data_IF_002098815806
#
_entry.id   IF_002098815806
#
_cell.length_a   1.000
_cell.length_b   1.000
_cell.length_c   1.000
_cell.angle_alpha   90.00
_cell.angle_beta   90.00
_cell.angle_gamma   90.00
#
_symmetry.space_group_name_H-M   'P 1'
#
loop_
_entity.id
_entity.type
_entity.pdbx_description
1 polymer ?
#
# COMPACT_ATOMS: atom_id res chain seq x y z
N UNK A 1 3.98 -20.80 -1.07
CA UNK A 1 4.29 -19.34 0.04
C UNK A 1 4.58 -17.89 -0.46
N UNK A 2 3.46 -16.97 -0.31
CA UNK A 2 3.20 -15.94 -1.33
C UNK A 2 4.57 -15.01 -0.76
N UNK A 3 5.29 -14.55 -1.93
CA UNK A 3 6.05 -13.56 -1.65
C UNK A 3 5.39 -11.80 -1.37
N UNK A 4 5.19 -10.65 -0.85
CA UNK A 4 4.62 -9.83 -0.66
C UNK A 4 5.72 -8.73 -0.20
N UNK A 5 5.57 -7.57 -1.60
CA UNK A 5 6.36 -6.60 -1.22
C UNK A 5 5.54 -5.17 -0.59
N UNK A 6 5.48 -4.65 0.65
CA UNK A 6 5.00 -3.78 1.36
C UNK A 6 5.53 -2.49 0.85
N UNK A 7 5.00 -1.57 0.18
CA UNK A 7 5.30 -0.31 -0.23
C UNK A 7 4.77 0.55 0.92
N UNK A 8 5.52 1.55 1.45
CA UNK A 8 5.50 2.37 2.67
C UNK A 8 5.03 4.23 1.78
N UNK A 9 4.07 4.56 1.97
CA UNK A 9 3.96 5.87 2.01
C UNK A 9 3.66 6.55 3.19
N UNK A 10 5.05 6.86 3.74
CA UNK A 10 4.52 8.30 4.90
C UNK A 10 5.50 9.21 5.27
N UNK A 11 5.50 10.05 5.90
CA UNK A 11 5.78 11.66 6.07
C UNK A 11 6.31 12.11 7.64
N UNK A 12 5.68 11.44 8.51
CA UNK A 12 5.87 11.15 9.65
C UNK A 12 5.91 9.94 10.97
N UNK A 13 5.48 9.06 9.84
CA UNK A 13 6.11 7.39 10.11
C UNK A 13 4.58 6.93 10.76
N UNK A 14 3.63 7.01 10.73
CA UNK A 14 2.08 7.06 10.95
C UNK A 14 1.89 5.30 9.96
N UNK A 15 2.02 5.80 8.63
CA UNK A 15 2.14 4.50 8.03
C UNK A 15 3.19 3.57 7.78
N UNK A 16 4.31 3.26 8.53
CA UNK A 16 5.49 2.79 8.30
C UNK A 16 5.03 1.51 9.66
N UNK A 17 4.18 2.31 10.61
CA UNK A 17 3.91 1.66 11.88
C UNK A 17 2.66 0.41 11.75
N UNK A 18 2.25 0.93 10.55
CA UNK A 18 0.43 -0.39 10.47
C UNK A 18 1.57 -0.67 9.45
N UNK A 19 2.32 -0.49 8.34
CA UNK A 19 2.90 -1.64 7.24
C UNK A 19 3.84 -2.52 7.92
N UNK A 20 4.89 -2.37 9.34
CA UNK A 20 5.49 -3.14 9.96
C UNK A 20 4.74 -4.11 10.56
N UNK A 21 3.37 -3.85 11.75
CA UNK A 21 2.27 -4.90 11.49
C UNK A 21 1.69 -5.43 10.80
N UNK A 22 1.21 -5.22 10.05
CA UNK A 22 1.04 -6.07 8.79
C UNK A 22 1.63 -7.44 7.94
N UNK A 23 3.20 -6.55 8.44
CA UNK A 23 4.44 -7.45 8.02
C UNK A 23 4.60 -8.44 8.84
N UNK A 24 4.67 -8.28 9.74
CA UNK A 24 4.73 -9.31 11.53
C UNK A 24 3.04 -9.85 10.86
N UNK A 25 2.23 -9.72 10.81
CA UNK A 25 1.01 -10.75 11.04
C UNK A 25 1.38 -11.32 9.41
N UNK A 26 1.69 -11.05 8.46
CA UNK A 26 1.89 -11.96 7.11
C UNK A 26 3.28 -12.88 7.04
N UNK A 27 4.33 -12.30 7.50
CA UNK A 27 5.46 -13.54 8.39
C UNK A 27 5.04 -14.44 9.33
N UNK A 28 4.29 -14.39 10.37
CA UNK A 28 4.07 -14.97 11.16
C UNK A 28 3.01 -16.14 10.21
N UNK A 29 1.65 -15.79 9.50
CA UNK A 29 1.28 -16.32 8.69
C UNK A 29 2.03 -17.26 7.81
N UNK A 30 3.58 -17.54 7.50
CA UNK A 30 3.92 -17.82 6.86
C UNK A 30 4.87 -17.40 5.21
N UNK A 31 4.20 -16.28 5.00
CA UNK A 31 4.88 -15.55 3.89
C UNK A 31 5.70 -14.84 4.15
N UNK A 32 6.57 -14.61 2.46
CA UNK A 32 7.97 -13.79 2.63
C UNK A 32 7.80 -12.39 2.50
N UNK A 33 7.70 -11.28 3.22
CA UNK A 33 7.40 -9.99 3.35
C UNK A 33 8.60 -9.22 3.04
N UNK A 34 8.45 -8.33 2.50
CA UNK A 34 9.77 -7.56 2.57
C UNK A 34 9.35 -6.00 2.06
N UNK A 35 9.81 -5.26 3.22
CA UNK A 35 9.11 -3.55 3.71
C UNK A 35 9.84 -2.57 2.55
N UNK A 36 9.36 -1.94 2.06
CA UNK A 36 10.00 -0.92 1.27
C UNK A 36 9.61 0.75 1.81
N UNK A 37 10.58 1.53 2.24
CA UNK A 37 10.19 2.88 2.86
C UNK A 37 10.69 4.12 1.74
N UNK A 38 11.20 3.44 0.35
CA UNK A 38 11.11 4.30 -0.45
C UNK A 38 11.38 3.20 -1.85
N UNK A 39 10.52 3.10 -2.46
CA UNK A 39 10.02 2.00 -3.15
C UNK A 39 10.80 2.52 -4.58
N UNK A 40 11.72 1.77 -5.08
CA UNK A 40 12.21 1.36 -6.88
C UNK A 40 11.76 0.45 -7.39
N UNK A 41 10.83 0.94 -8.46
CA UNK A 41 10.41 -0.48 -9.35
C UNK A 41 11.75 -1.07 -10.17
N UNK A 42 12.34 -0.89 -9.79
CA UNK A 42 14.08 -1.89 -10.57
C UNK A 42 14.18 -3.15 -9.03
N UNK A 43 13.72 -2.83 -7.91
CA UNK A 43 13.50 -3.77 -6.65
C UNK A 43 12.77 -4.13 -6.55
N UNK A 44 11.72 -4.25 -6.75
CA UNK A 44 10.45 -4.82 -6.54
C UNK A 44 10.24 -6.25 -7.48
N UNK A 45 9.65 -7.15 -6.60
CA UNK A 45 9.45 -8.39 -7.18
C UNK A 45 8.04 -8.24 -8.59
N UNK A 46 8.12 -8.45 -9.14
CA UNK A 46 6.76 -8.24 -10.03
C UNK A 46 5.69 -9.63 -9.91
N UNK A 47 6.78 -10.78 -9.50
CA UNK A 47 5.63 -12.07 -9.27
C UNK A 47 5.34 -11.78 -7.60
N UNK A 48 5.39 -10.78 -6.69
CA UNK A 48 4.83 -10.98 -5.67
C UNK A 48 3.60 -9.65 -5.60
N UNK A 49 2.87 -10.25 -4.72
CA UNK A 49 1.56 -9.14 -3.99
C UNK A 49 2.40 -7.76 -3.52
N UNK A 50 2.30 -6.75 -4.10
CA UNK A 50 2.23 -5.26 -4.05
C UNK A 50 1.22 -4.72 -2.45
N UNK A 51 1.56 -5.05 -1.34
CA UNK A 51 0.71 -4.05 -0.77
C UNK A 51 1.29 -2.63 0.04
N UNK A 52 0.42 -1.73 -0.50
CA UNK A 52 0.99 -0.48 -0.58
C UNK A 52 0.42 0.11 0.67
N UNK A 53 0.90 0.83 1.80
CA UNK A 53 0.42 1.41 2.71
C UNK A 53 0.57 2.73 2.61
N UNK A 54 -0.63 3.82 3.03
CA UNK A 54 0.19 5.38 2.31
C UNK A 54 -0.81 6.14 3.07
N UNK A 55 -0.13 7.54 3.64
CA UNK A 55 -0.86 8.19 4.12
C UNK A 55 -1.47 8.92 3.40
N UNK A 56 -1.82 9.91 3.39
CA UNK A 56 -2.53 11.16 2.46
C UNK A 56 -1.48 12.68 3.17
N UNK A 57 -0.86 13.18 2.19
CA UNK A 57 -0.45 14.70 2.46
C UNK A 57 -1.14 16.24 1.81
N UNK A 58 -1.16 17.10 2.99
CA UNK A 58 -1.63 18.07 2.66
C UNK A 58 -2.77 17.66 1.65
N UNK A 59 -2.61 18.38 1.17
CA UNK A 59 -3.65 18.63 -0.65
C UNK A 59 -4.42 17.52 -1.49
N UNK A 60 -4.25 16.35 -0.67
CA UNK A 60 -4.67 15.17 -1.46
C UNK A 60 -3.37 14.46 -2.39
N UNK A 61 -2.28 14.89 -1.55
CA UNK A 61 -1.28 14.16 -2.42
C UNK A 61 -0.25 13.09 -2.21
N UNK A 62 0.62 12.64 -2.41
CA UNK A 62 1.30 11.17 -1.78
C UNK A 62 2.52 11.77 -1.06
N UNK A 63 2.52 11.28 -0.08
CA UNK A 63 3.69 11.73 0.70
C UNK A 63 5.06 11.42 -0.17
N UNK A 64 6.63 12.60 0.15
CA UNK A 64 7.67 12.58 -0.46
C UNK A 64 8.24 11.36 -0.85
N UNK A 65 8.00 10.19 0.23
CA UNK A 65 8.65 9.00 -0.33
C UNK A 65 8.05 8.14 -1.14
N UNK A 66 7.08 8.29 -1.35
CA UNK A 66 6.25 7.20 -2.50
C UNK A 66 6.00 7.47 -4.20
N UNK A 67 5.91 9.56 -3.72
CA UNK A 67 5.91 10.39 -5.20
C UNK A 67 6.50 9.84 -6.24
N UNK A 68 8.00 9.55 -5.98
CA UNK A 68 8.79 9.29 -6.71
C UNK A 68 8.29 8.18 -7.49
N UNK A 69 8.04 6.94 -7.07
CA UNK A 69 7.39 5.90 -7.37
C UNK A 69 6.50 5.49 -8.38
N UNK A 70 5.22 6.51 -7.79
CA UNK A 70 4.02 7.12 -8.55
C UNK A 70 4.44 7.44 -9.76
N UNK A 71 5.31 8.47 -9.78
CA UNK A 71 5.68 9.71 -11.07
C UNK A 71 6.96 8.02 -12.22
N UNK A 72 7.54 7.24 -11.24
CA UNK A 72 7.96 6.33 -12.77
C UNK A 72 7.18 5.42 -13.14
N UNK A 73 6.37 4.97 -12.02
CA UNK A 73 5.01 4.15 -12.85
C UNK A 73 4.31 4.60 -13.93
N UNK A 74 4.18 6.16 -13.95
CA UNK A 74 3.21 6.96 -14.76
C UNK A 74 4.06 7.45 -16.23
N UNK A 75 5.63 7.50 -15.91
CA UNK A 75 6.54 7.53 -16.95
C UNK A 75 7.13 6.80 -17.52
N UNK A 76 7.48 5.51 -17.22
CA UNK A 76 8.29 4.50 -17.86
C UNK A 76 7.17 3.79 -18.33
N UNK A 77 5.85 3.64 -18.33
CA UNK A 77 4.98 2.56 -19.05
C UNK A 77 5.13 1.54 -18.88
N UNK A 78 5.60 1.03 -17.70
CA UNK A 78 5.51 -0.74 -17.32
C UNK A 78 4.71 -1.53 -17.91
N UNK A 79 4.84 -2.76 -18.22
CA UNK A 79 3.80 -3.67 -18.19
C UNK A 79 3.91 -4.35 -16.72
N UNK A 80 2.67 -4.33 -16.11
CA UNK A 80 2.29 -4.57 -14.95
C UNK A 80 1.11 -5.93 -14.34
N UNK A 81 0.76 -6.32 -15.99
CA UNK A 81 -0.62 -6.51 -16.13
C UNK A 81 -0.54 -8.09 -15.74
N UNK A 82 0.59 -8.96 -14.89
CA UNK A 82 0.32 -9.96 -14.15
C UNK A 82 0.24 -9.95 -12.78
N UNK A 83 0.82 -8.11 -12.55
CA UNK A 83 0.67 -8.48 -11.06
C UNK A 83 -0.38 -8.01 -10.33
N UNK A 84 -0.30 -8.02 -9.11
CA UNK A 84 -1.72 -7.64 -8.18
C UNK A 84 -0.86 -6.86 -7.35
N UNK A 85 -2.21 -5.83 -6.29
CA UNK A 85 -1.95 -4.92 -5.56
C UNK A 85 -2.51 -4.99 -4.19
N UNK A 86 -2.85 -4.81 -3.22
CA UNK A 86 -3.75 -4.05 -2.50
C UNK A 86 -3.72 -3.02 -1.78
N UNK A 87 -4.48 -2.15 -1.33
CA UNK A 87 -4.14 -0.36 -0.71
C UNK A 87 -4.38 -0.43 0.26
N UNK A 88 -3.91 0.25 1.57
CA UNK A 88 -4.24 0.78 2.63
C UNK A 88 -3.92 1.88 2.58
N UNK A 89 -5.10 2.74 2.73
CA UNK A 89 -5.10 4.21 2.82
C UNK A 89 -5.12 4.92 4.20
N UNK A 90 -3.96 5.69 4.55
CA UNK A 90 -4.50 6.46 6.17
C UNK A 90 -4.59 7.89 5.90
N UNK A 91 -5.55 8.51 6.49
CA UNK A 91 -5.91 9.75 6.20
C UNK A 91 -6.43 10.12 7.86
N UNK A 92 -7.04 11.60 7.61
CA UNK A 92 -7.28 12.23 8.28
C UNK A 92 -8.97 13.13 7.97
N UNK A 93 -10.27 12.30 8.14
CA UNK A 93 -11.22 12.96 7.47
C UNK A 93 -11.29 14.74 8.05
N UNK A 94 -10.80 14.87 9.02
CA UNK A 94 -11.01 16.79 9.32
C UNK A 94 -10.29 17.46 8.09
N UNK A 95 -9.67 16.72 6.97
CA UNK A 95 -9.01 17.03 5.47
C UNK A 95 -10.16 16.66 4.37
N UNK A 96 -10.21 17.64 3.44
CA UNK A 96 -11.52 17.71 2.72
C UNK A 96 -11.01 16.41 1.65
N UNK A 97 -9.21 16.64 1.88
CA UNK A 97 -8.44 15.07 0.76
C UNK A 97 -8.77 14.01 1.01
N UNK A 98 -9.45 13.33 2.55
CA UNK A 98 -9.60 12.13 2.71
C UNK A 98 -9.42 11.22 1.69
N UNK A 99 -7.98 10.41 2.06
CA UNK A 99 -7.54 9.02 1.20
C UNK A 99 -7.85 9.17 -0.04
N UNK A 100 -7.21 10.96 -1.50
CA UNK A 100 -7.31 10.63 -2.55
C UNK A 100 -5.69 10.54 -2.76
N UNK A 101 -4.54 10.72 -1.87
CA UNK A 101 -3.18 10.93 -2.42
C UNK A 101 -2.85 9.19 -3.29
N UNK A 102 -3.24 8.08 -2.31
CA UNK A 102 -3.36 6.64 -2.55
C UNK A 102 -3.81 6.30 -3.69
N UNK A 103 -5.15 7.16 -4.44
CA UNK A 103 -5.96 7.04 -5.62
C UNK A 103 -4.85 6.81 -6.63
N UNK A 104 -4.40 8.11 -6.67
CA UNK A 104 -3.11 8.40 -7.64
C UNK A 104 -2.08 6.72 -7.88
N UNK A 105 -1.56 6.53 -6.75
CA UNK A 105 -1.16 4.83 -6.94
C UNK A 105 -2.02 4.00 -8.21
N UNK A 106 -2.85 4.16 -7.29
CA UNK A 106 -4.28 2.87 -7.93
C UNK A 106 -4.37 3.21 -9.91
N UNK A 107 -4.31 4.59 -9.88
CA UNK A 107 -4.30 4.61 -11.39
C UNK A 107 -3.25 4.86 -12.15
N UNK A 108 -2.35 4.62 -11.07
CA UNK A 108 -0.92 4.65 -11.99
C UNK A 108 -0.71 3.10 -11.98
N UNK A 109 -0.75 2.10 -11.52
CA UNK A 109 -0.49 0.94 -11.36
C UNK A 109 -1.78 0.15 -12.40
N UNK A 110 -2.96 0.56 -11.97
CA UNK A 110 -3.60 0.24 -13.32
C UNK A 110 -3.48 0.59 -14.93
N UNK A 111 -2.95 1.97 -15.11
CA UNK A 111 -2.22 2.14 -15.88
C UNK A 111 -1.47 1.01 -16.89
N UNK A 112 -1.00 0.98 -15.78
CA UNK A 112 0.84 -0.26 -16.35
C UNK A 112 -0.32 -1.76 -16.03
N UNK A 113 -1.26 -1.74 -16.24
CA UNK A 113 -2.39 -2.97 -16.06
C UNK A 113 -2.28 -4.21 -15.17
N UNK A 114 -1.72 -3.29 -13.71
CA UNK A 114 -1.89 -4.04 -12.51
C UNK A 114 -3.22 -4.22 -12.11
N UNK A 115 -3.77 -4.77 -11.35
CA UNK A 115 -5.34 -5.20 -10.82
C UNK A 115 -5.26 -5.15 -9.21
N UNK A 116 -6.36 -4.75 -8.78
CA UNK A 116 -6.61 -4.95 -7.13
C UNK A 116 -6.85 -6.19 -7.01
N UNK A 117 -6.33 -6.60 -5.74
CA UNK A 117 -6.45 -8.02 -5.30
C UNK A 117 -7.35 -7.75 -4.81
N UNK A 118 -7.80 -6.91 -3.79
CA UNK A 118 -8.78 -6.60 -3.02
C UNK A 118 -9.37 -5.12 -3.01
N UNK A 119 -10.69 -4.69 -2.48
CA UNK A 119 -11.03 -2.99 -2.43
C UNK A 119 -10.32 -2.69 -1.42
N UNK A 120 -9.75 -1.17 -1.90
CA UNK A 120 -9.23 -0.01 -0.94
C UNK A 120 -9.52 -0.18 0.46
N UNK A 121 -8.80 -0.44 1.50
CA UNK A 121 -8.96 0.26 2.84
C UNK A 121 -8.83 1.69 3.27
N UNK A 122 -10.07 2.23 3.50
CA UNK A 122 -9.91 3.68 3.86
C UNK A 122 -9.96 3.47 5.57
N UNK A 123 -8.45 4.33 5.97
CA UNK A 123 -8.60 4.39 7.85
C UNK A 123 -8.73 5.85 8.06
N UNK A 124 -9.34 6.57 8.93
CA UNK A 124 -9.53 7.67 9.25
C UNK A 124 -8.93 7.67 10.56
N UNK A 125 -8.17 8.26 10.69
CA UNK A 125 -7.43 9.06 12.17
C UNK A 125 -8.01 9.52 12.99
N UNK A 126 -9.54 9.87 12.35
CA UNK A 126 -10.38 10.86 13.97
C UNK A 126 -11.04 10.04 14.56
N UNK A 127 -11.33 8.44 14.07
CA UNK A 127 -12.34 7.38 14.50
C UNK A 127 -11.08 6.18 14.60
N UNK A 128 -10.78 6.10 14.45
CA UNK A 128 -9.34 4.90 14.30
C UNK A 128 -7.91 5.24 15.12
N UNK A 129 -8.38 5.96 16.14
CA UNK A 129 -6.75 5.89 16.91
C UNK A 129 -5.75 5.55 16.91
N UNK A 130 -6.20 4.21 16.38
CA UNK A 130 -5.13 2.93 16.42
C UNK A 130 -5.14 2.60 14.72
N UNK A 131 -4.78 3.32 13.96
CA UNK A 131 -4.69 2.67 12.82
C UNK A 131 -4.36 1.47 11.97
N UNK A 132 -3.69 0.38 12.91
CA UNK A 132 -2.94 -0.32 13.16
C UNK A 132 -4.46 -1.76 13.25
N UNK A 133 -5.11 -1.39 14.17
CA UNK A 133 -6.87 -2.17 14.28
C UNK A 133 -7.30 -2.40 12.87
N UNK A 134 -7.78 -1.29 12.09
CA UNK A 134 -8.57 -1.69 11.14
C UNK A 134 -7.97 -2.47 9.69
N UNK A 135 -6.61 -2.31 9.84
CA UNK A 135 -5.72 -2.25 8.99
C UNK A 135 -5.00 -3.71 9.10
N UNK A 136 -5.61 -4.20 10.03
CA UNK A 136 -5.04 -5.88 10.74
C UNK A 136 -6.14 -6.49 10.12
N UNK A 137 -7.44 -6.07 11.08
CA UNK A 137 -9.06 -6.11 10.53
C UNK A 137 -9.05 -6.69 8.82
N UNK A 138 -8.75 -6.12 8.46
CA UNK A 138 -9.05 -5.91 6.73
C UNK A 138 -7.60 -6.82 6.13
N UNK A 139 -6.91 -6.95 6.73
CA UNK A 139 -5.81 -8.04 6.28
C UNK A 139 -6.24 -9.41 6.57
N UNK A 140 -6.91 -9.66 7.48
CA UNK A 140 -6.98 -10.92 8.39
C UNK A 140 -8.38 -11.51 6.95
N UNK A 141 -9.26 -10.45 6.50
CA UNK A 141 -10.44 -10.98 5.63
C UNK A 141 -9.78 -11.65 4.42
N UNK A 142 -8.60 -11.67 3.88
CA UNK A 142 -8.47 -11.72 2.91
C UNK A 142 -6.24 -12.91 2.47
N UNK A 143 -5.92 -12.60 3.80
CA UNK A 143 -4.89 -13.30 3.81
C UNK A 143 -4.71 -14.36 3.65
N UNK A 144 -5.58 -14.76 4.05
CA UNK A 144 -5.88 -16.57 4.42
C UNK A 144 -5.87 -16.60 2.54
N UNK A 145 -6.40 -16.42 1.60
CA UNK A 145 -6.38 -16.65 0.08
C UNK A 145 -5.26 -16.12 -0.78
N UNK A 146 -3.86 -16.04 -0.18
CA UNK A 146 -2.82 -15.54 -0.72
C UNK A 146 -2.03 -16.97 -1.02
N UNK A 147 -2.39 -17.76 -1.97
CA UNK A 147 -1.54 -18.82 -2.52
C UNK A 147 0.05 -18.89 -2.87
N UNK A 148 -0.35 -19.84 -2.37
CA UNK A 148 1.53 -20.28 -2.27
C UNK A 148 2.56 -20.08 -3.60
#
# INVERSE_FOLDING_TARGET
MAKIDILVGTTLGSAEYVADEMAAELTNAGHHVVVHLAAELSELDREALWLIVSSTHGAGDLPDNIQPFCDELTTKAVDLSGLKFALCAIGDSSYDTFCQGPDKLIAALEHCGAKSYVDKIQIDVQYDPIPEEPALTWLAGWQNDLQP
#
